data_IF_132947437294
#
_entry.id   IF_132947437294
#
_cell.length_a   1.000
_cell.length_b   1.000
_cell.length_c   1.000
_cell.angle_alpha   90.00
_cell.angle_beta   90.00
_cell.angle_gamma   90.00
#
_symmetry.space_group_name_H-M   'P 1'
#
loop_
_entity.id
_entity.type
_entity.pdbx_description
1 polymer ?
#
# COMPACT_ATOMS: atom_id res chain seq x y z
N UNK A 1 -2.89 -15.81 12.61
CA UNK A 1 -2.86 -14.71 11.53
C UNK A 1 -4.30 -14.30 12.03
N UNK A 2 -3.87 -12.52 12.41
CA UNK A 2 -4.53 -11.63 12.70
C UNK A 2 -5.43 -11.66 11.29
N UNK A 3 -6.96 -11.76 11.35
CA UNK A 3 -7.85 -11.62 10.16
C UNK A 3 -8.06 -10.08 9.87
N UNK A 4 -7.66 -9.18 10.86
CA UNK A 4 -7.60 -7.91 10.35
C UNK A 4 -7.28 -7.27 9.35
N UNK A 5 -7.45 -6.30 8.47
CA UNK A 5 -7.13 -5.62 7.30
C UNK A 5 -6.91 -3.93 7.60
N UNK A 6 -5.70 -3.77 6.87
CA UNK A 6 -5.61 -1.99 7.23
C UNK A 6 -6.73 -1.46 5.77
N UNK A 7 -7.80 -1.08 5.95
CA UNK A 7 -8.25 -0.21 4.36
C UNK A 7 -7.48 0.79 4.05
N UNK A 8 -6.94 1.02 3.20
CA UNK A 8 -6.17 2.29 3.14
C UNK A 8 -7.30 3.06 1.49
N UNK A 9 -8.48 4.08 2.23
CA UNK A 9 -9.07 4.77 1.15
C UNK A 9 -8.21 5.24 -0.34
N UNK A 10 -7.47 6.36 0.42
CA UNK A 10 -6.94 7.41 -0.38
C UNK A 10 -5.20 7.80 -0.13
N UNK A 11 -4.68 7.68 -1.07
CA UNK A 11 -3.13 8.08 -0.61
C UNK A 11 -2.86 8.81 -2.02
N UNK A 12 -2.41 10.31 -1.72
CA UNK A 12 -2.33 11.36 -2.57
C UNK A 12 -1.03 11.39 -2.30
N UNK A 13 -0.15 12.16 -3.59
CA UNK A 13 0.87 12.88 -3.35
C UNK A 13 1.25 13.99 -4.47
N UNK A 14 0.96 15.47 -4.01
CA UNK A 14 0.66 16.25 -4.58
C UNK A 14 1.81 15.90 -5.59
N UNK A 15 1.42 16.67 -6.86
CA UNK A 15 1.85 16.31 -8.33
C UNK A 15 3.73 16.97 -8.27
N UNK A 16 3.85 18.24 -7.63
CA UNK A 16 5.30 18.77 -7.14
C UNK A 16 6.05 18.41 -6.56
N UNK A 17 5.13 17.61 -5.93
CA UNK A 17 6.37 16.43 -4.50
C UNK A 17 6.65 14.99 -5.16
N UNK A 18 5.93 14.23 -6.22
CA UNK A 18 6.32 13.07 -7.42
C UNK A 18 7.80 13.01 -6.76
N UNK A 19 8.60 11.47 -6.82
CA UNK A 19 9.58 11.41 -7.35
C UNK A 19 11.04 11.91 -6.03
N UNK A 20 10.04 12.84 -4.76
CA UNK A 20 10.90 12.97 -3.76
C UNK A 20 10.64 12.20 -2.82
N UNK A 21 10.29 10.97 -2.63
CA UNK A 21 9.81 10.10 -1.80
C UNK A 21 8.75 10.00 -0.81
N UNK A 22 8.36 11.34 -0.58
CA UNK A 22 6.98 11.11 0.27
C UNK A 22 6.06 9.95 0.29
N UNK A 23 5.61 9.74 -0.96
CA UNK A 23 4.92 8.11 -0.96
C UNK A 23 5.41 6.93 -0.06
N UNK A 24 6.89 6.99 -0.06
CA UNK A 24 7.66 6.04 0.18
C UNK A 24 7.21 5.87 1.41
N UNK A 25 7.88 7.22 2.58
CA UNK A 25 7.77 7.86 3.84
C UNK A 25 5.99 7.19 4.18
N UNK A 26 5.12 7.59 3.76
CA UNK A 26 3.54 7.26 4.26
C UNK A 26 3.44 6.16 3.86
N UNK A 27 4.12 5.31 2.93
CA UNK A 27 3.99 3.65 2.95
C UNK A 27 4.27 3.12 4.11
N UNK A 28 5.66 3.24 4.38
CA UNK A 28 6.57 3.31 5.26
C UNK A 28 5.47 3.46 6.54
N UNK A 29 5.36 4.44 6.91
CA UNK A 29 4.23 4.86 8.08
C UNK A 29 2.71 4.07 8.23
N UNK A 30 2.33 3.57 6.93
CA UNK A 30 0.94 3.17 7.12
C UNK A 30 1.43 1.75 7.43
N UNK A 31 2.53 1.19 6.77
CA UNK A 31 2.96 -0.94 7.03
C UNK A 31 3.60 -0.71 8.75
N UNK A 32 4.21 0.43 9.58
CA UNK A 32 4.66 0.63 10.53
C UNK A 32 3.00 0.40 11.80
N UNK A 33 2.29 1.41 11.80
CA UNK A 33 0.98 1.75 12.16
C UNK A 33 0.25 0.01 11.97
N UNK A 34 0.17 -0.42 10.53
CA UNK A 34 -0.79 -1.77 10.79
C UNK A 34 -0.18 -2.98 11.57
N UNK A 35 1.15 -2.56 11.52
CA UNK A 35 2.10 -3.73 12.30
C UNK A 35 2.09 -3.59 14.00
N UNK A 36 1.90 -2.53 14.33
CA UNK A 36 1.69 -1.82 15.79
C UNK A 36 0.47 -2.42 16.33
N UNK A 37 -0.42 -2.50 15.29
CA UNK A 37 -1.99 -2.42 15.63
C UNK A 37 -2.71 -4.49 15.31
N UNK A 38 -1.18 -4.97 15.08
CA UNK A 38 -2.19 -6.34 14.95
C UNK A 38 -2.71 -6.36 13.80
N UNK A 39 -2.20 -5.97 12.76
CA UNK A 39 -3.00 -6.19 11.13
C UNK A 39 -2.59 -7.00 10.56
N UNK A 40 -3.26 -8.18 9.66
CA UNK A 40 -2.27 -9.21 9.12
C UNK A 40 -1.93 -8.16 7.21
N UNK A 41 -2.47 -7.03 6.98
CA UNK A 41 -2.02 -7.11 5.54
C UNK A 41 -2.73 -5.36 5.76
N UNK A 42 -2.48 -4.70 4.44
CA UNK A 42 -2.75 -3.54 4.02
C UNK A 42 -3.66 -3.78 2.44
N UNK A 43 -4.89 -3.07 2.39
CA UNK A 43 -5.59 -3.31 1.11
C UNK A 43 -6.24 -2.13 0.54
N UNK A 44 -6.41 -1.91 -0.74
CA UNK A 44 -6.86 -0.53 -1.22
C UNK A 44 -7.71 -1.05 -2.28
N UNK A 45 -8.61 -0.41 -2.86
CA UNK A 45 -9.63 -0.35 -4.21
C UNK A 45 -8.64 0.09 -5.30
N UNK A 46 -8.65 -0.26 -6.55
CA UNK A 46 -7.79 0.72 -7.33
C UNK A 46 -8.27 0.11 -8.68
N UNK A 47 -8.98 1.16 -9.29
CA UNK A 47 -9.39 0.88 -10.80
C UNK A 47 -8.32 0.24 -11.67
N UNK A 48 -9.37 -0.47 -12.50
CA UNK A 48 -8.02 -1.34 -13.68
C UNK A 48 -7.87 -0.75 -14.23
N UNK A 49 -6.24 -0.73 -14.57
CA UNK A 49 -5.27 -1.02 -15.39
C UNK A 49 -5.60 -0.35 -16.72
N UNK A 50 -6.56 0.38 -16.98
CA UNK A 50 -6.82 1.05 -18.01
C UNK A 50 -6.29 2.33 -18.81
N UNK A 51 -5.73 3.24 -18.05
CA UNK A 51 -4.78 4.47 -18.07
C UNK A 51 -3.71 4.78 -17.78
N UNK A 52 -2.75 5.37 -18.44
CA UNK A 52 -1.09 5.27 -17.86
C UNK A 52 -1.21 5.87 -16.60
N UNK A 53 -2.29 6.43 -16.15
CA UNK A 53 -1.96 6.95 -14.85
C UNK A 53 -2.60 5.62 -13.86
N UNK A 54 -2.67 4.92 -14.04
CA UNK A 54 -3.94 3.48 -13.29
C UNK A 54 -2.16 2.42 -13.32
N UNK A 55 -1.21 2.90 -14.21
CA UNK A 55 -0.35 1.83 -14.38
C UNK A 55 0.85 2.64 -13.80
N UNK A 56 0.75 3.92 -13.61
CA UNK A 56 1.47 4.42 -12.66
C UNK A 56 1.40 4.69 -11.38
N UNK A 57 0.50 4.04 -10.74
CA UNK A 57 -0.09 3.64 -9.50
C UNK A 57 0.11 2.76 -8.79
N UNK A 58 -0.20 1.50 -9.96
CA UNK A 58 0.20 0.51 -9.72
C UNK A 58 1.45 0.08 -9.60
N UNK A 59 2.44 0.39 -10.54
CA UNK A 59 3.86 0.50 -10.35
C UNK A 59 4.40 1.10 -8.81
N UNK A 60 3.78 2.15 -8.23
CA UNK A 60 4.32 2.64 -7.23
C UNK A 60 3.80 1.31 -5.98
N UNK A 61 2.30 0.99 -5.63
CA UNK A 61 2.19 -0.34 -5.15
C UNK A 61 2.70 -1.68 -4.96
N UNK A 62 3.25 -2.02 -6.69
CA UNK A 62 3.94 -3.12 -6.44
C UNK A 62 5.45 -3.08 -5.82
N UNK A 63 6.09 -1.74 -5.98
CA UNK A 63 7.35 -1.58 -5.78
C UNK A 63 7.11 -1.07 -4.36
N UNK A 64 6.22 -1.10 -3.54
CA UNK A 64 5.88 -1.39 -1.99
C UNK A 64 5.32 -3.21 -1.78
N UNK A 65 5.56 -3.91 -2.33
CA UNK A 65 5.22 -5.41 -2.33
C UNK A 65 3.33 -5.41 -2.02
N UNK A 66 2.55 -4.58 -2.57
CA UNK A 66 0.77 -4.91 -3.08
C UNK A 66 1.27 -5.90 -3.99
N UNK A 67 0.15 -6.75 -4.59
CA UNK A 67 -0.52 -7.29 -5.57
C UNK A 67 -1.86 -7.06 -5.44
N UNK A 68 -2.61 -7.13 -7.21
CA UNK A 68 -3.50 -7.40 -7.44
C UNK A 68 -4.77 -8.32 -7.22
N UNK A 69 -5.80 -8.33 -6.45
CA UNK A 69 -6.71 -9.28 -5.81
C UNK A 69 -8.22 -8.83 -6.90
N UNK A 70 -8.66 -9.28 -7.91
CA UNK A 70 -9.60 -9.04 -8.23
C UNK A 70 -9.51 -7.47 -8.52
N UNK A 71 -10.42 -6.52 -8.19
CA UNK A 71 -11.08 -4.60 -8.23
C UNK A 71 -9.72 -4.40 -7.53
N UNK A 72 -8.93 -5.12 -6.24
CA UNK A 72 -8.49 -4.72 -5.22
C UNK A 72 -6.87 -5.08 -5.31
N UNK A 73 -6.23 -4.69 -4.17
CA UNK A 73 -4.50 -4.93 -4.20
C UNK A 73 -4.73 -5.29 -2.65
N UNK A 74 -3.62 -5.99 -2.34
CA UNK A 74 -3.30 -6.22 -1.05
C UNK A 74 -1.65 -6.37 -0.70
N UNK A 75 -1.29 -6.06 0.49
CA UNK A 75 0.25 -6.32 0.76
C UNK A 75 -0.06 -6.89 2.17
N UNK A 76 0.67 -8.26 2.05
CA UNK A 76 0.65 -9.25 3.59
C UNK A 76 1.88 -8.26 4.00
N UNK A 77 1.17 -8.20 5.43
CA UNK A 77 2.34 -7.89 6.39
C UNK A 77 3.10 -9.19 6.89
N UNK A 78 4.31 -9.16 6.90
CA UNK A 78 5.38 -10.18 7.91
C UNK A 78 4.93 -10.05 9.48
N UNK A 79 4.75 -10.66 10.28
CA UNK A 79 5.23 -10.44 11.29
C UNK A 79 6.69 -9.85 12.07
N UNK A 80 6.19 -8.43 12.81
CA UNK A 80 7.28 -8.10 13.39
C UNK A 80 8.26 -9.20 14.19
N UNK A 81 9.62 -9.66 13.46
CA UNK A 81 10.63 -10.28 13.87
C UNK A 81 11.04 -9.85 15.29
N UNK A 82 10.77 -10.28 16.71
CA UNK A 82 11.73 -9.74 17.82
C UNK A 82 13.07 -10.35 17.59
N UNK A 83 13.94 -9.43 16.97
CA UNK A 83 15.52 -9.63 17.14
C UNK A 83 15.77 -9.38 18.72
#
# INVERSE_FOLDING_TARGET
>A
MSCKTLNIADLIVDENYRGHGVGKVLMEHLKKYAKENDYGALEALTPRMTTEKAKERMAFYEKHGFFQVGPGIICDLEPLNND
#
